data_IF_024557953189
#
_entry.id   IF_024557953189
#
_cell.length_a   1.000
_cell.length_b   1.000
_cell.length_c   1.000
_cell.angle_alpha   90.00
_cell.angle_beta   90.00
_cell.angle_gamma   90.00
#
_symmetry.space_group_name_H-M   'P 1'
#
loop_
_entity.id
_entity.type
_entity.pdbx_description
1 polymer ?
#
# COMPACT_ATOMS: atom_id res chain seq x y z
N UNK A 1 52.87 -1.14 -40.02
CA UNK A 1 51.87 -1.37 -39.04
C UNK A 1 51.61 -1.06 -37.98
N UNK A 2 51.54 0.76 -38.14
CA UNK A 2 50.55 1.27 -36.57
C UNK A 2 49.11 1.54 -36.89
N UNK A 3 48.54 1.27 -38.27
CA UNK A 3 47.17 0.79 -38.31
C UNK A 3 46.59 -0.31 -37.61
N UNK A 4 47.14 -1.09 -37.31
CA UNK A 4 46.57 -2.42 -36.20
C UNK A 4 46.00 -1.78 -34.89
N UNK A 5 47.29 -0.94 -34.50
CA UNK A 5 47.11 -0.42 -32.55
C UNK A 5 46.05 0.30 -32.64
N UNK A 6 45.85 1.57 -33.69
CA UNK A 6 44.59 2.43 -33.54
C UNK A 6 43.18 1.95 -33.82
N UNK A 7 42.86 0.71 -34.55
CA UNK A 7 41.84 0.08 -34.60
C UNK A 7 41.66 -0.43 -33.48
N UNK A 8 42.85 -1.51 -32.51
CA UNK A 8 42.86 -2.11 -31.42
C UNK A 8 41.65 -1.15 -30.26
N UNK A 9 42.44 0.08 -30.17
CA UNK A 9 42.17 0.96 -29.04
C UNK A 9 41.21 1.46 -29.37
N UNK A 10 40.16 1.70 -30.63
CA UNK A 10 38.94 1.76 -31.03
C UNK A 10 37.85 1.02 -30.76
N UNK A 11 38.52 -0.57 -30.58
CA UNK A 11 37.07 -1.58 -30.82
C UNK A 11 37.30 -1.70 -29.36
N UNK A 12 38.92 -1.86 -28.26
CA UNK A 12 38.15 -1.25 -26.69
C UNK A 12 37.43 -0.60 -26.18
N UNK A 13 37.93 1.05 -26.94
CA UNK A 13 36.71 1.56 -26.14
C UNK A 13 35.37 1.56 -26.66
N UNK A 14 35.44 1.11 -28.19
CA UNK A 14 33.66 0.74 -28.38
C UNK A 14 33.24 -0.62 -27.51
N UNK A 15 34.01 -1.47 -26.83
CA UNK A 15 33.24 -2.43 -25.70
C UNK A 15 33.22 -1.79 -24.23
N UNK A 16 34.24 -0.85 -24.02
CA UNK A 16 33.98 -0.36 -22.58
C UNK A 16 33.03 0.52 -22.77
N UNK A 17 32.63 1.42 -23.90
CA UNK A 17 31.74 2.33 -24.04
C UNK A 17 30.17 1.19 -24.44
N UNK A 18 29.88 0.02 -24.61
CA UNK A 18 29.13 -1.07 -24.72
C UNK A 18 28.66 -2.01 -23.46
N UNK A 19 29.68 -2.12 -22.48
CA UNK A 19 29.82 -2.69 -21.39
C UNK A 19 29.33 -1.50 -19.76
N UNK A 20 29.76 0.27 -20.60
CA UNK A 20 29.03 1.50 -19.69
C UNK A 20 27.17 1.45 -20.17
N UNK A 21 27.40 1.11 -21.12
CA UNK A 21 25.53 1.76 -21.36
C UNK A 21 25.04 0.50 -20.65
N UNK A 22 25.29 -0.40 -20.48
CA UNK A 22 23.84 -1.22 -19.92
C UNK A 22 23.88 -0.08 -18.31
N UNK A 23 23.73 0.62 -17.81
CA UNK A 23 24.29 0.97 -16.56
C UNK A 23 22.42 2.24 -16.41
N UNK A 24 22.80 2.96 -17.93
CA UNK A 24 21.80 3.70 -18.25
C UNK A 24 20.00 3.49 -18.32
N UNK A 25 20.27 2.59 -19.08
CA UNK A 25 18.90 1.51 -19.21
C UNK A 25 18.45 0.35 -18.09
N UNK A 26 19.30 -0.03 -17.75
CA UNK A 26 18.68 -0.50 -15.79
C UNK A 26 18.31 0.64 -15.15
N UNK A 27 18.75 2.12 -14.71
CA UNK A 27 18.33 2.99 -14.27
C UNK A 27 16.87 3.35 -14.31
N UNK A 28 16.69 3.23 -16.32
CA UNK A 28 15.15 4.08 -16.70
C UNK A 28 14.06 2.80 -16.36
N UNK A 29 14.60 1.92 -16.47
CA UNK A 29 13.43 0.40 -16.32
C UNK A 29 13.05 0.90 -14.59
N UNK A 30 14.23 0.87 -13.67
CA UNK A 30 13.64 0.81 -12.15
C UNK A 30 12.81 1.89 -11.93
N UNK A 31 13.13 3.47 -12.40
CA UNK A 31 12.36 4.41 -12.37
C UNK A 31 10.99 4.05 -12.62
N UNK A 32 10.60 3.79 -13.96
CA UNK A 32 9.55 2.93 -14.54
C UNK A 32 8.55 2.28 -13.49
N UNK A 33 9.54 1.44 -13.11
CA UNK A 33 8.75 -0.19 -12.19
C UNK A 33 7.87 0.67 -10.88
N UNK A 34 9.13 1.43 -10.59
CA UNK A 34 8.73 2.65 -8.86
C UNK A 34 7.67 3.36 -9.25
N UNK A 35 7.75 4.12 -10.36
CA UNK A 35 6.66 4.85 -10.61
C UNK A 35 5.42 4.31 -10.46
N UNK A 36 5.19 3.21 -11.57
CA UNK A 36 4.14 2.33 -11.62
C UNK A 36 3.47 1.68 -10.17
N UNK A 37 4.34 0.98 -9.68
CA UNK A 37 4.13 0.83 -8.07
C UNK A 37 3.57 1.62 -7.29
N UNK A 38 3.89 2.81 -7.49
CA UNK A 38 3.34 3.78 -6.85
C UNK A 38 2.08 4.34 -6.81
N UNK A 39 1.89 4.38 -8.35
CA UNK A 39 0.54 4.99 -8.55
C UNK A 39 -0.20 3.58 -8.33
N UNK A 40 0.04 2.51 -8.81
CA UNK A 40 -0.74 1.49 -8.38
C UNK A 40 -1.23 1.35 -6.31
N UNK A 41 -0.09 1.77 -6.15
CA UNK A 41 -0.23 2.02 -4.50
C UNK A 41 -1.51 3.19 -3.87
N UNK A 42 -1.21 4.37 -4.92
CA UNK A 42 -2.21 5.51 -4.17
C UNK A 42 -3.33 4.88 -4.40
N UNK A 43 -3.90 4.16 -5.97
CA UNK A 43 -5.06 3.80 -6.80
C UNK A 43 -5.44 2.68 -5.58
N UNK A 44 -5.16 1.66 -4.87
CA UNK A 44 -5.40 1.14 -3.82
C UNK A 44 -5.82 1.57 -2.69
N UNK A 45 -4.94 2.46 -2.24
CA UNK A 45 -4.94 3.31 -1.15
C UNK A 45 -6.51 4.29 -0.94
N UNK A 46 -6.54 4.79 -2.45
CA UNK A 46 -7.73 5.09 -2.65
C UNK A 46 -8.73 4.26 -2.35
N UNK A 47 -9.18 3.09 -2.95
CA UNK A 47 -9.97 2.43 -2.85
C UNK A 47 -10.19 1.68 -1.47
N UNK A 48 -9.24 1.95 -0.51
CA UNK A 48 -9.50 1.13 1.01
C UNK A 48 -9.68 2.14 1.41
N UNK A 49 -10.03 3.36 1.03
CA UNK A 49 -10.59 4.67 2.16
C UNK A 49 -11.88 4.94 1.13
N UNK A 50 -12.25 4.80 0.13
CA UNK A 50 -13.57 4.90 -0.22
C UNK A 50 -14.45 3.44 0.38
N UNK A 51 -14.01 2.25 0.40
CA UNK A 51 -14.76 1.17 1.13
C UNK A 51 -14.87 1.03 2.39
N UNK A 52 -13.66 1.77 3.12
CA UNK A 52 -13.79 1.78 4.91
C UNK A 52 -14.45 3.32 4.90
N UNK A 53 -14.53 4.11 4.45
CA UNK A 53 -15.68 5.60 4.50
C UNK A 53 -16.90 4.96 4.38
N UNK A 54 -17.46 4.13 3.23
CA UNK A 54 -18.72 3.67 2.90
C UNK A 54 -19.36 3.27 3.79
N UNK A 55 -18.07 1.76 4.34
CA UNK A 55 -18.46 0.87 5.55
C UNK A 55 -18.76 1.69 6.52
N UNK A 56 -18.33 2.42 6.85
CA UNK A 56 -18.68 3.41 8.27
C UNK A 56 -20.06 4.50 7.98
N UNK A 57 -20.50 5.31 7.10
CA UNK A 57 -21.26 5.53 6.62
C UNK A 57 -22.81 4.99 6.48
N UNK A 58 -22.53 3.53 6.49
CA UNK A 58 -23.41 2.51 6.23
C UNK A 58 -23.95 2.21 7.57
N UNK A 59 -22.86 2.12 8.54
CA UNK A 59 -22.97 1.79 10.03
C UNK A 59 -23.32 3.63 10.91
N UNK A 60 -23.33 4.46 10.37
CA UNK A 60 -23.86 6.01 11.13
C UNK A 60 -25.35 5.88 10.62
N UNK A 61 -25.11 5.36 9.37
CA UNK A 61 -26.94 5.34 9.36
C UNK A 61 -27.71 5.06 9.58
N UNK A 62 -27.13 3.33 9.82
CA UNK A 62 -28.45 2.39 10.22
C UNK A 62 -28.06 2.20 11.84
N UNK A 63 -27.19 2.38 12.68
CA UNK A 63 -27.12 2.26 13.94
C UNK A 63 -28.02 2.73 14.70
N UNK A 64 -29.40 3.30 14.54
CA UNK A 64 -30.58 3.12 15.07
C UNK A 64 -31.97 2.14 14.70
N UNK A 65 -31.40 1.34 13.50
CA UNK A 65 -32.43 0.24 13.18
C UNK A 65 -32.86 -0.50 13.51
N UNK A 66 -33.59 -0.64 14.31
CA UNK A 66 -34.21 -2.10 14.97
C UNK A 66 -34.99 -2.90 13.86
N UNK A 67 -34.48 -4.05 14.40
CA UNK A 67 -35.72 -5.08 13.61
C UNK A 67 -36.82 -5.62 14.09
N UNK A 68 -37.73 -6.61 13.36
CA UNK A 68 -38.79 -6.78 14.45
C UNK A 68 -38.13 -8.07 14.57
N UNK A 69 -38.61 -9.10 15.84
CA UNK A 69 -38.62 -10.60 15.54
C UNK A 69 -39.65 -11.35 14.54
N UNK A 70 -39.39 -12.02 13.94
CA UNK A 70 -40.05 -12.81 13.11
C UNK A 70 -41.32 -13.32 13.77
N UNK A 71 -41.64 -13.84 15.00
CA UNK A 71 -43.02 -13.77 15.75
C UNK A 71 -43.75 -12.16 16.30
N UNK A 72 -43.34 -11.15 15.82
CA UNK A 72 -43.98 -10.50 16.92
C UNK A 72 -43.74 -9.53 17.86
N UNK A 73 -42.72 -10.64 18.44
CA UNK A 73 -42.41 -10.17 19.92
C UNK A 73 -42.05 -8.86 20.45
N UNK A 74 -41.19 -8.38 19.52
CA UNK A 74 -41.05 -6.86 19.41
C UNK A 74 -39.69 -6.37 18.53
N UNK A 75 -39.04 -6.00 19.04
CA UNK A 75 -37.63 -5.12 18.02
C UNK A 75 -36.55 -5.53 18.40
N UNK A 76 -35.38 -5.63 18.37
CA UNK A 76 -34.04 -5.59 19.19
C UNK A 76 -33.26 -4.88 17.81
N UNK A 77 -32.24 -4.30 18.39
CA UNK A 77 -31.27 -3.36 17.32
C UNK A 77 -30.35 -4.28 16.82
N UNK A 78 -30.36 -3.81 15.42
CA UNK A 78 -29.39 -4.56 14.44
C UNK A 78 -27.83 -4.52 14.52
N UNK A 79 -27.52 -3.78 15.57
CA UNK A 79 -26.09 -3.29 16.21
C UNK A 79 -26.00 -3.63 17.52
N UNK A 80 -24.82 -4.27 17.76
CA UNK A 80 -24.88 -4.59 19.39
C UNK A 80 -24.70 -3.30 20.42
N UNK A 81 -25.97 -3.27 21.05
CA UNK A 81 -26.09 -2.08 22.60
C UNK A 81 -25.04 -2.24 23.10
N UNK A 82 -24.90 -3.02 24.00
CA UNK A 82 -24.70 -3.73 25.35
C UNK A 82 -22.69 -3.35 25.34
N UNK A 83 -22.66 -3.97 24.54
CA UNK A 83 -20.82 -3.98 24.31
C UNK A 83 -20.63 -2.97 23.68
N UNK A 84 -21.23 -2.75 22.26
CA UNK A 84 -20.72 -1.63 21.34
C UNK A 84 -20.05 -2.12 20.83
N UNK A 85 -20.29 -1.65 19.15
CA UNK A 85 -19.58 -1.84 18.11
C UNK A 85 -18.22 -1.14 18.03
N UNK A 86 -16.92 -1.84 18.65
CA UNK A 86 -15.74 -1.37 17.86
C UNK A 86 -15.26 -0.76 17.01
N UNK A 87 -15.48 0.24 17.02
CA UNK A 87 -14.84 0.97 15.08
C UNK A 87 -13.32 1.38 15.52
N UNK A 88 -12.82 1.57 16.82
CA UNK A 88 -11.32 2.09 16.82
C UNK A 88 -10.73 1.21 15.77
N UNK A 89 -10.56 -0.32 15.13
CA UNK A 89 -9.80 -1.08 13.82
C UNK A 89 -10.18 -0.53 12.84
N UNK A 90 -11.77 0.25 12.16
CA UNK A 90 -11.93 0.85 11.47
C UNK A 90 -10.94 2.09 11.37
N UNK A 91 -11.22 3.21 11.83
CA UNK A 91 -10.79 4.45 12.05
C UNK A 91 -9.65 4.51 12.28
N UNK A 92 -8.31 3.57 12.58
CA UNK A 92 -6.96 3.11 13.17
C UNK A 92 -6.61 2.85 10.95
N UNK A 93 -7.18 1.96 10.59
CA UNK A 93 -6.89 1.52 8.94
C UNK A 93 -7.27 2.55 8.00
N UNK A 94 -8.40 3.68 8.46
CA UNK A 94 -9.05 4.74 7.54
C UNK A 94 -7.25 5.16 7.57
N UNK A 95 -7.23 5.79 9.06
CA UNK A 95 -6.19 6.97 9.10
C UNK A 95 -4.78 6.51 8.28
N UNK A 96 -4.84 5.12 8.42
CA UNK A 96 -3.28 4.59 7.84
C UNK A 96 -3.57 4.32 6.28
N UNK A 97 -4.19 4.13 5.60
CA UNK A 97 -4.29 4.52 4.12
C UNK A 97 -4.58 5.96 3.76
N UNK A 98 -5.24 7.03 4.25
CA UNK A 98 -4.83 8.15 4.35
C UNK A 98 -3.95 8.59 4.80
N UNK A 99 -2.75 8.04 5.48
CA UNK A 99 -1.52 8.82 5.43
C UNK A 99 -0.83 7.92 4.26
N UNK A 100 -0.35 6.97 4.08
CA UNK A 100 -0.07 6.38 3.20
C UNK A 100 0.06 6.44 2.01
N UNK A 101 -1.36 7.10 1.54
CA UNK A 101 -1.93 7.78 0.56
C UNK A 101 -1.68 9.24 -0.17
N UNK A 102 -1.10 10.25 1.00
CA UNK A 102 -0.29 11.61 1.07
C UNK A 102 0.90 11.24 0.96
N UNK A 103 1.65 10.32 1.29
CA UNK A 103 3.05 9.97 0.89
C UNK A 103 3.36 9.17 -0.30
N UNK A 104 2.26 8.64 -0.95
CA UNK A 104 2.42 8.29 -2.10
C UNK A 104 2.03 9.30 -3.48
N UNK A 105 0.64 10.09 -3.22
CA UNK A 105 0.79 11.47 -4.11
C UNK A 105 2.25 12.36 -3.59
N UNK A 106 2.82 12.71 -2.69
CA UNK A 106 4.00 13.51 -2.86
C UNK A 106 5.24 12.91 -3.37
N UNK A 107 5.13 11.70 -3.29
CA UNK A 107 6.15 10.85 -3.91
C UNK A 107 6.14 11.23 -5.64
N UNK A 108 4.91 10.72 -5.85
CA UNK A 108 4.54 10.36 -7.41
C UNK A 108 4.27 11.77 -7.99
N UNK A 109 4.31 13.06 -7.20
CA UNK A 109 4.41 14.78 -7.48
C UNK A 109 5.83 15.24 -7.59
N UNK A 110 6.50 14.85 -6.47
CA UNK A 110 7.84 14.87 -6.68
C UNK A 110 8.82 13.75 -8.02
N UNK A 111 8.23 12.82 -8.18
CA UNK A 111 8.82 12.33 -9.44
C UNK A 111 8.33 12.88 -11.24
N UNK A 112 7.40 13.50 -11.00
CA UNK A 112 7.06 14.41 -12.18
C UNK A 112 7.83 15.59 -12.27
N UNK A 113 8.14 16.27 -10.93
CA UNK A 113 8.48 17.53 -11.40
C UNK A 113 9.99 17.82 -11.79
N UNK A 114 10.67 18.16 -13.34
CA UNK A 114 11.97 18.29 -13.45
C UNK A 114 12.56 18.58 -12.86
N UNK A 115 12.22 19.45 -11.82
CA UNK A 115 13.33 20.22 -10.74
C UNK A 115 14.00 19.13 -9.72
N UNK A 116 13.33 17.63 -9.71
CA UNK A 116 13.98 16.74 -8.74
C UNK A 116 14.98 16.06 -9.97
N UNK A 117 14.86 15.71 -11.13
CA UNK A 117 15.35 14.71 -12.01
C UNK A 117 17.15 15.05 -11.63
N UNK A 118 17.33 16.29 -11.55
CA UNK A 118 19.10 16.12 -11.21
C UNK A 118 19.56 15.70 -10.04
N UNK A 119 18.96 15.89 -8.60
CA UNK A 119 18.85 15.56 -7.26
C UNK A 119 18.82 14.18 -7.08
N UNK A 120 19.00 13.12 -7.93
CA UNK A 120 18.92 11.14 -8.05
C UNK A 120 19.25 10.60 -7.01
N UNK A 121 20.23 11.30 -6.02
CA UNK A 121 20.86 10.86 -4.49
C UNK A 121 19.37 11.21 -3.16
N UNK A 122 19.04 12.12 -3.22
CA UNK A 122 17.98 13.07 -2.19
C UNK A 122 16.62 12.65 -3.06
N UNK A 123 16.29 12.39 -3.78
CA UNK A 123 15.25 12.26 -4.37
C UNK A 123 15.03 10.08 -3.88
N UNK A 124 15.74 9.40 -4.48
CA UNK A 124 15.74 7.53 -3.64
C UNK A 124 15.84 7.79 -2.12
N UNK A 125 16.57 8.85 -1.41
CA UNK A 125 16.64 8.27 -0.05
C UNK A 125 15.26 9.28 0.62
N UNK A 126 14.86 9.94 0.12
CA UNK A 126 13.36 10.51 0.03
C UNK A 126 12.35 9.52 0.16
N UNK A 127 12.66 8.55 -1.09
CA UNK A 127 11.84 7.63 -1.38
C UNK A 127 11.20 6.36 -0.33
N UNK A 128 13.04 6.09 -0.14
CA UNK A 128 13.07 4.93 0.84
C UNK A 128 12.76 5.18 2.09
N UNK A 129 12.72 6.37 2.77
CA UNK A 129 12.41 6.46 3.94
C UNK A 129 10.76 6.70 4.22
N UNK A 130 10.09 7.16 3.08
CA UNK A 130 8.82 7.10 2.63
C UNK A 130 8.04 5.93 2.63
N UNK A 131 8.58 4.81 2.21
CA UNK A 131 8.32 3.28 1.55
C UNK A 131 8.40 2.52 3.01
N UNK A 132 9.50 3.03 3.60
CA UNK A 132 10.03 2.27 4.98
C UNK A 132 8.78 2.34 6.14
N UNK A 133 8.38 3.52 6.27
CA UNK A 133 7.20 4.38 6.58
C UNK A 133 5.91 3.58 6.79
N UNK A 134 5.63 4.10 5.04
CA UNK A 134 4.47 2.99 4.72
C UNK A 134 4.50 1.46 4.93
N UNK A 135 5.67 0.82 4.72
CA UNK A 135 5.56 -0.52 4.63
C UNK A 135 5.54 -1.37 6.37
N UNK A 136 6.10 -0.18 7.49
CA UNK A 136 5.73 -0.61 9.02
C UNK A 136 4.38 -0.02 9.45
N UNK A 137 4.00 1.27 8.72
CA UNK A 137 2.59 1.11 9.31
C UNK A 137 1.41 0.21 8.73
N UNK A 138 1.08 -0.35 7.25
CA UNK A 138 0.80 -1.41 6.64
C UNK A 138 0.66 -2.78 7.22
N UNK A 139 2.12 -2.76 7.61
CA UNK A 139 1.87 -4.00 8.78
C UNK A 139 1.81 -3.69 9.91
N UNK A 140 2.08 -3.10 10.64
CA UNK A 140 1.52 -2.59 12.05
C UNK A 140 -0.26 -2.73 12.24
N UNK A 141 -0.85 -2.00 11.15
CA UNK A 141 -1.88 -2.01 10.94
C UNK A 141 -3.01 -3.08 10.68
N UNK A 142 -2.35 -4.06 9.77
CA UNK A 142 -2.88 -5.51 9.14
C UNK A 142 -2.95 -6.14 10.49
N UNK A 143 -1.75 -6.53 11.05
CA UNK A 143 -1.26 -7.55 11.70
C UNK A 143 -2.45 -6.64 12.97
N UNK A 144 -1.86 -5.61 13.13
CA UNK A 144 -3.53 -5.23 14.36
C UNK A 144 -4.43 -5.51 14.10
N UNK A 145 -5.01 -5.24 13.05
CA UNK A 145 -6.82 -5.43 12.63
C UNK A 145 -6.98 -6.85 12.62
N UNK A 146 -5.92 -7.87 12.01
CA UNK A 146 -6.16 -9.42 11.86
C UNK A 146 -6.30 -9.92 13.43
N UNK A 147 -5.41 -9.34 14.43
CA UNK A 147 -5.60 -9.71 16.15
C UNK A 147 -7.05 -9.46 16.33
N UNK A 148 -7.76 -8.58 15.50
CA UNK A 148 -9.06 -8.26 16.40
C UNK A 148 -9.98 -9.12 15.53
N UNK A 149 -9.56 -9.88 14.56
CA UNK A 149 -10.84 -10.76 13.64
C UNK A 149 -10.67 -11.66 14.58
N UNK A 150 -10.00 -12.01 15.01
CA UNK A 150 -9.44 -13.48 15.67
C UNK A 150 -10.26 -13.51 17.28
N UNK A 151 -10.25 -12.71 17.80
CA UNK A 151 -11.16 -12.55 19.18
C UNK A 151 -12.51 -12.43 19.21
N UNK A 152 -12.99 -12.80 19.78
CA UNK A 152 -14.54 -13.62 19.91
C UNK A 152 -14.89 -12.36 20.66
N UNK A 153 -14.04 -12.16 22.07
CA UNK A 153 -14.48 -10.93 22.90
C UNK A 153 -14.48 -9.29 22.06
N UNK A 154 -14.66 -9.28 20.83
CA UNK A 154 -14.79 -8.11 20.09
C UNK A 154 -14.95 -7.68 19.10
N UNK A 155 -16.27 -7.52 18.99
CA UNK A 155 -17.34 -7.14 17.84
C UNK A 155 -17.11 -5.73 17.00
N UNK A 156 -16.04 -6.13 16.18
CA UNK A 156 -15.42 -4.66 15.11
C UNK A 156 -16.14 -5.00 14.28
N UNK A 157 -16.39 -4.06 13.18
CA UNK A 157 -17.22 -3.82 12.42
C UNK A 157 -17.08 -5.15 11.26
N UNK A 158 -16.08 -5.69 10.99
CA UNK A 158 -15.92 -6.38 9.98
C UNK A 158 -16.45 -8.15 10.44
N UNK A 159 -16.51 -8.20 11.29
CA UNK A 159 -16.66 -9.54 12.58
C UNK A 159 -18.28 -10.00 12.51
N UNK A 160 -18.39 -8.44 12.70
CA UNK A 160 -20.04 -8.13 13.05
C UNK A 160 -20.59 -8.38 12.02
N UNK A 161 -20.47 -7.54 10.61
CA UNK A 161 -20.96 -7.79 9.29
C UNK A 161 -21.23 -9.22 8.49
N UNK A 162 -19.91 -9.61 8.73
CA UNK A 162 -19.36 -10.83 8.78
C UNK A 162 -20.21 -12.11 9.05
N UNK A 163 -20.31 -12.22 10.71
CA UNK A 163 -20.93 -12.97 11.03
C UNK A 163 -22.69 -13.05 10.54
N UNK A 164 -23.12 -11.62 9.96
CA UNK A 164 -24.86 -11.64 10.06
C UNK A 164 -24.11 -11.04 8.68
N UNK A 165 -23.67 -11.87 7.56
CA UNK A 165 -24.15 -11.70 6.30
C UNK A 165 -25.04 -12.43 5.66
N UNK A 166 -25.17 -13.19 6.22
CA UNK A 166 -26.66 -14.17 5.93
C UNK A 166 -28.09 -13.84 5.91
N UNK A 167 -28.11 -12.20 7.12
CA UNK A 167 -29.26 -11.74 7.35
C UNK A 167 -29.95 -10.77 6.76
N UNK A 168 -30.30 -10.43 6.19
CA UNK A 168 -31.48 -10.09 5.23
C UNK A 168 -32.03 -8.85 5.67
N UNK A 169 -31.79 -8.24 6.37
CA UNK A 169 -32.55 -6.91 6.94
C UNK A 169 -32.66 -5.92 6.05
N UNK A 170 -33.95 -5.53 6.01
CA UNK A 170 -34.17 -4.31 4.99
C UNK A 170 -33.76 -3.49 4.75
N UNK A 171 -32.98 -2.61 5.76
CA UNK A 171 -32.67 -1.44 5.66
C UNK A 171 -30.83 -1.51 5.84
N UNK A 172 -30.24 -3.09 6.18
CA UNK A 172 -28.96 -3.00 6.23
C UNK A 172 -28.84 -4.33 5.64
N UNK A 173 -27.87 -3.99 4.35
CA UNK A 173 -27.17 -5.32 3.54
C UNK A 173 -25.72 -5.85 4.17
N UNK A 174 -25.30 -6.52 5.44
CA UNK A 174 -24.13 -6.62 5.86
C UNK A 174 -23.75 -7.72 4.89
N UNK A 175 -24.06 -8.39 3.69
CA UNK A 175 -23.33 -9.46 2.53
C UNK A 175 -22.41 -7.91 2.04
N UNK A 176 -22.90 -7.08 1.89
CA UNK A 176 -22.17 -5.77 1.15
C UNK A 176 -21.23 -5.38 1.46
N UNK A 177 -21.51 -4.52 2.78
CA UNK A 177 -20.49 -4.39 4.01
C UNK A 177 -19.42 -5.32 4.10
N UNK A 178 -20.01 -6.40 4.20
CA UNK A 178 -18.73 -7.58 4.87
C UNK A 178 -17.29 -7.85 3.23
N UNK A 179 -17.99 -7.52 2.35
CA UNK A 179 -17.11 -7.74 1.24
C UNK A 179 -16.23 -6.96 1.12
N UNK A 180 -16.94 -5.46 1.13
CA UNK A 180 -15.77 -4.14 1.54
C UNK A 180 -15.08 -4.33 2.48
N UNK A 181 -15.29 -4.42 3.45
CA UNK A 181 -14.18 -4.55 4.62
C UNK A 181 -13.07 -5.83 4.15
N UNK A 182 -13.74 -6.89 3.88
CA UNK A 182 -12.77 -8.01 3.59
C UNK A 182 -12.09 -7.50 2.20
N UNK A 183 -12.31 -6.87 0.94
CA UNK A 183 -11.48 -6.23 0.00
C UNK A 183 -10.53 -4.97 0.87
N UNK A 184 -10.79 -4.18 1.85
CA UNK A 184 -9.79 -3.40 2.66
C UNK A 184 -8.95 -3.88 3.13
N UNK A 185 -9.28 -4.84 3.65
CA UNK A 185 -8.08 -5.75 4.84
C UNK A 185 -7.08 -6.19 3.70
N UNK A 186 -7.98 -7.11 2.75
CA UNK A 186 -6.94 -7.80 1.51
C UNK A 186 -5.75 -6.98 0.36
N UNK A 187 -6.52 -5.88 0.74
CA UNK A 187 -5.61 -4.46 0.01
C UNK A 187 -4.71 -4.01 0.63
N UNK A 188 -5.14 -3.90 2.04
CA UNK A 188 -4.22 -3.56 2.70
C UNK A 188 -2.98 -4.69 3.34
N UNK A 189 -3.42 -5.79 2.70
CA UNK A 189 -1.63 -7.03 2.73
C UNK A 189 -1.10 -6.63 1.90
N UNK A 190 -1.58 -6.50 0.50
CA UNK A 190 -1.41 -6.32 -0.65
C UNK A 190 -0.48 -5.06 -0.31
N UNK A 191 -1.09 -4.21 0.03
CA UNK A 191 -0.09 -3.11 0.11
C UNK A 191 1.16 -2.82 0.76
N UNK A 192 1.15 -3.78 1.70
CA UNK A 192 2.40 -4.00 2.53
C UNK A 192 3.53 -4.75 1.63
N UNK A 193 2.55 -5.53 0.71
CA UNK A 193 3.28 -6.59 -0.24
C UNK A 193 4.39 -5.46 -0.75
N UNK A 194 3.19 -4.65 -1.57
CA UNK A 194 3.85 -3.23 -2.77
C UNK A 194 5.24 -2.77 -2.16
N UNK A 195 4.73 -2.64 -0.81
CA UNK A 195 5.79 -1.51 -0.02
C UNK A 195 7.49 -2.53 -0.22
N UNK A 196 6.65 -3.56 0.50
CA UNK A 196 7.91 -4.36 0.98
C UNK A 196 9.08 -4.54 -0.62
N UNK A 197 8.47 -4.90 -1.94
CA UNK A 197 8.81 -4.66 -3.23
C UNK A 197 9.67 -3.89 -3.57
N UNK A 198 8.75 -2.58 -3.63
CA UNK A 198 9.77 -1.24 -3.86
C UNK A 198 11.00 -0.80 -2.50
N UNK A 199 10.70 -1.25 -1.11
CA UNK A 199 11.58 -1.65 -0.18
C UNK A 199 13.04 -2.05 -1.20
N UNK A 200 12.41 -3.94 -1.28
CA UNK A 200 13.81 -4.38 -2.26
C UNK A 200 14.39 -3.86 -3.30
N UNK A 201 13.70 -3.14 -3.99
CA UNK A 201 14.27 -2.76 -5.13
C UNK A 201 14.89 -1.36 -5.16
N UNK A 202 15.33 -0.71 -3.69
CA UNK A 202 16.30 -0.03 -3.45
C UNK A 202 17.09 -0.63 -2.54
N UNK A 203 17.35 -1.86 -1.93
CA UNK A 203 18.13 -2.36 -1.26
C UNK A 203 19.22 -3.38 -2.13
N UNK A 204 18.60 -3.41 -3.21
CA UNK A 204 18.98 -4.06 -4.49
C UNK A 204 20.09 -2.92 -5.35
N UNK A 205 19.53 -2.03 -5.35
CA UNK A 205 19.99 -0.78 -5.83
C UNK A 205 21.31 -0.36 -5.27
N UNK A 206 20.85 -0.32 -3.85
CA UNK A 206 21.90 0.73 -2.96
C UNK A 206 23.09 -0.37 -2.78
N UNK A 207 22.90 -1.93 -2.95
CA UNK A 207 24.03 -2.84 -2.22
C UNK A 207 24.69 -2.59 -3.56
N UNK A 208 24.21 -2.87 -4.75
CA UNK A 208 25.09 -2.80 -6.35
C UNK A 208 25.66 -0.88 -6.62
N UNK A 209 25.11 0.14 -5.78
CA UNK A 209 26.06 1.26 -5.70
C UNK A 209 26.92 1.21 -4.84
N UNK A 210 27.25 0.48 -3.46
CA UNK A 210 27.76 0.13 -2.54
C UNK A 210 29.57 -0.66 -3.23
N UNK A 211 28.98 -1.44 -4.13
CA UNK A 211 29.88 -2.32 -4.84
C UNK A 211 30.54 -1.83 -5.60
N UNK A 212 30.07 -1.04 -6.44
CA UNK A 212 31.08 -0.06 -7.12
C UNK A 212 31.78 1.57 -6.58
N UNK A 213 31.45 1.69 -5.83
CA UNK A 213 32.50 2.64 -4.65
C UNK A 213 33.64 1.96 -4.20
N UNK A 214 33.42 0.78 -3.82
CA UNK A 214 34.34 -0.35 -3.45
C UNK A 214 35.64 -0.52 -4.28
N UNK A 215 34.97 -0.52 -5.48
CA UNK A 215 35.95 -1.00 -6.41
C UNK A 215 36.98 0.30 -7.08
N UNK A 216 36.50 1.77 -6.90
CA UNK A 216 36.94 2.64 -7.48
C UNK A 216 38.32 2.97 -6.45
N UNK A 217 38.25 2.17 -5.16
CA UNK A 217 39.12 2.64 -4.46
C UNK A 217 40.85 2.10 -4.27
N UNK A 218 41.20 0.86 -5.38
CA UNK A 218 41.77 0.02 -4.96
C UNK A 218 42.57 0.14 -6.92
#
# INVERSE_FOLDING_TARGET
MENNAAEIILAERRNEKRQSAPEIRDYRVVFWVRLILRIVSMLICALVCMSLIDAVRSYRRTRHVRNTFQDGSGSFPVWPEQEGLKMYPTYIFLGAAIVAGVFNIVLVLAALTNAVRRMTKVGNISTMVASAICLALWVAVTAYYGTWDTSETSWDLLSWTCTHRNHGYKDVKFGETCTEMRFAFWAGVGLAGLEAVNFVIFVIWWLKTRRTRGYSKV
#
